data_IF_443764808264
#
_entry.id   IF_443764808264
#
_cell.length_a   1.000
_cell.length_b   1.000
_cell.length_c   1.000
_cell.angle_alpha   90.00
_cell.angle_beta   90.00
_cell.angle_gamma   90.00
#
_symmetry.space_group_name_H-M   'P 1'
#
loop_
_entity.id
_entity.type
_entity.pdbx_description
1 polymer ?
#
# COMPACT_ATOMS: atom_id res chain seq x y z
N UNK A 1 -30.58 -10.36 -0.77
CA UNK A 1 -30.09 -10.15 0.55
C UNK A 1 -29.81 -10.25 0.90
N UNK A 2 -29.87 -10.70 0.83
CA UNK A 2 -29.31 -10.61 1.20
C UNK A 2 -29.31 -10.16 1.99
N UNK A 3 -29.27 -9.50 2.15
CA UNK A 3 -29.29 -9.54 2.86
C UNK A 3 -28.82 -10.47 3.42
N UNK A 4 -29.15 -10.53 4.02
CA UNK A 4 -29.08 -11.23 4.16
C UNK A 4 -28.51 -11.62 5.41
N UNK A 5 -28.08 -11.17 5.46
CA UNK A 5 -27.26 -11.30 6.24
C UNK A 5 -27.11 -11.87 7.12
N UNK A 6 -26.02 -11.99 7.12
CA UNK A 6 -26.70 -12.47 8.49
C UNK A 6 -25.90 -12.13 9.56
N UNK A 7 -26.25 -12.18 10.82
CA UNK A 7 -25.87 -11.79 11.54
C UNK A 7 -24.81 -12.69 12.55
N UNK A 8 -24.00 -12.40 12.93
CA UNK A 8 -22.91 -13.28 13.67
C UNK A 8 -22.18 -14.18 12.71
N UNK A 9 -21.85 -14.97 12.96
CA UNK A 9 -20.82 -15.73 12.40
C UNK A 9 -20.97 -16.17 10.59
N UNK A 10 -19.80 -15.72 9.85
CA UNK A 10 -20.67 -15.92 8.46
C UNK A 10 -20.17 -17.39 8.46
N UNK A 11 -20.56 -17.65 7.18
CA UNK A 11 -20.83 -19.34 6.79
C UNK A 11 -19.37 -19.46 6.23
N UNK A 12 -18.89 -20.65 6.61
CA UNK A 12 -17.81 -21.34 6.25
C UNK A 12 -17.51 -20.87 4.56
N UNK A 13 -17.81 -21.10 3.87
CA UNK A 13 -17.36 -20.77 2.21
C UNK A 13 -16.94 -18.95 2.11
N UNK A 14 -17.68 -18.22 3.35
CA UNK A 14 -17.10 -17.01 3.21
C UNK A 14 -16.29 -16.72 4.32
N UNK A 15 -15.98 -17.27 4.85
CA UNK A 15 -14.43 -17.28 5.59
C UNK A 15 -13.09 -18.11 5.12
N UNK A 16 -13.82 -18.88 4.04
CA UNK A 16 -12.29 -19.61 3.22
C UNK A 16 -12.22 -18.53 2.12
N UNK A 17 -13.32 -17.97 1.90
CA UNK A 17 -12.88 -16.83 0.50
C UNK A 17 -12.35 -16.29 0.92
N UNK A 18 -12.56 -15.07 2.12
CA UNK A 18 -11.38 -13.91 2.68
C UNK A 18 -9.34 -14.57 3.00
N UNK A 19 -9.94 -15.99 3.80
CA UNK A 19 -8.62 -16.65 4.16
C UNK A 19 -7.58 -16.87 2.59
N UNK A 20 -8.48 -17.23 1.62
CA UNK A 20 -7.69 -17.45 0.60
C UNK A 20 -7.36 -16.24 -0.04
N UNK A 21 -8.17 -15.11 -0.22
CA UNK A 21 -8.05 -13.93 -0.26
C UNK A 21 -6.62 -13.22 -0.07
N UNK A 22 -5.26 -12.73 -0.90
CA UNK A 22 -4.14 -12.35 -0.25
C UNK A 22 -4.06 -10.85 0.10
N UNK A 23 -5.29 -10.25 -0.64
CA UNK A 23 -4.98 -8.97 -0.59
C UNK A 23 -5.41 -8.40 1.05
N UNK A 24 -7.19 -9.29 1.38
CA UNK A 24 -7.39 -9.28 2.79
C UNK A 24 -6.34 -9.46 3.54
N UNK A 25 -5.66 -10.83 3.72
CA UNK A 25 -4.62 -10.92 4.20
C UNK A 25 -3.33 -9.75 4.75
N UNK A 26 -3.36 -9.29 3.43
CA UNK A 26 -2.15 -8.10 3.48
C UNK A 26 -2.41 -7.24 4.01
N UNK A 27 -3.88 -6.79 4.20
CA UNK A 27 -4.09 -5.25 4.50
C UNK A 27 -4.60 -5.59 6.04
N UNK A 28 -4.79 -6.76 6.35
CA UNK A 28 -5.55 -7.13 7.50
C UNK A 28 -4.46 -7.32 8.45
N UNK A 29 -3.23 -7.40 7.96
CA UNK A 29 -1.77 -7.78 8.96
C UNK A 29 -1.16 -6.26 9.00
N UNK A 30 -0.82 -5.62 7.89
CA UNK A 30 -0.12 -4.42 7.54
C UNK A 30 -0.37 -3.78 8.64
N UNK A 31 0.32 -2.60 9.09
CA UNK A 31 0.26 -1.93 10.01
C UNK A 31 1.05 -0.62 9.49
N UNK A 32 2.05 -0.73 8.85
CA UNK A 32 2.40 0.70 8.41
C UNK A 32 3.08 0.90 6.75
N UNK A 33 2.84 1.73 6.18
CA UNK A 33 2.54 1.87 4.72
C UNK A 33 2.96 3.34 4.09
N UNK A 34 4.42 2.71 3.45
CA UNK A 34 5.31 4.06 3.29
C UNK A 34 4.29 4.19 1.89
N UNK A 35 4.31 5.36 1.74
CA UNK A 35 3.43 5.68 0.21
C UNK A 35 4.48 6.99 -0.28
N UNK A 36 4.86 6.32 -1.67
CA UNK A 36 5.96 7.14 -2.33
C UNK A 36 5.17 7.75 -3.17
N UNK A 37 5.54 9.30 -3.31
CA UNK A 37 4.55 10.14 -4.21
C UNK A 37 3.47 10.84 -3.60
N UNK A 38 3.21 10.60 -2.40
CA UNK A 38 2.59 11.55 -1.68
C UNK A 38 2.46 12.74 -1.43
N UNK A 39 1.58 13.17 -1.90
CA UNK A 39 1.31 14.64 -1.95
C UNK A 39 0.81 15.47 -1.42
N UNK A 40 0.87 16.74 -0.49
CA UNK A 40 0.11 17.46 0.16
C UNK A 40 -1.28 18.19 -0.22
N UNK A 41 -1.31 18.34 -1.56
CA UNK A 41 -2.16 18.61 -2.57
C UNK A 41 -3.63 18.05 -2.49
N UNK A 42 -4.66 18.62 -1.67
CA UNK A 42 -5.91 17.87 -2.29
C UNK A 42 -6.63 17.34 -3.32
N UNK A 43 -5.60 17.96 -4.30
CA UNK A 43 -6.17 17.77 -5.81
C UNK A 43 -5.53 16.50 -6.43
N UNK A 44 -4.58 16.17 -5.43
CA UNK A 44 -3.62 14.08 -6.04
C UNK A 44 -4.44 13.59 -4.97
N UNK A 45 -4.65 11.90 -6.38
CA UNK A 45 -5.48 11.16 -5.63
C UNK A 45 -4.35 10.78 -4.26
N UNK A 46 -3.39 10.74 -4.22
CA UNK A 46 -2.57 10.57 -3.35
C UNK A 46 -2.65 10.79 -1.45
N UNK A 47 -3.50 12.15 -1.36
CA UNK A 47 -3.46 12.43 -0.57
C UNK A 47 -4.63 11.98 0.42
N UNK A 48 -5.87 11.95 -0.68
CA UNK A 48 -7.16 11.41 -0.13
C UNK A 48 -7.41 9.87 0.33
N UNK A 49 -6.24 9.34 -0.40
CA UNK A 49 -6.05 8.25 -0.66
C UNK A 49 -5.24 7.39 1.03
N UNK A 50 -4.58 7.92 0.85
CA UNK A 50 -3.20 8.08 2.31
C UNK A 50 -4.38 8.46 3.58
N UNK A 51 -4.74 9.33 3.40
CA UNK A 51 -5.62 10.27 4.71
C UNK A 51 -6.87 8.74 5.16
N UNK A 52 -7.52 8.24 4.23
CA UNK A 52 -8.34 7.35 4.20
C UNK A 52 -7.67 6.02 4.77
N UNK A 53 -6.80 5.71 4.44
CA UNK A 53 -5.76 4.96 5.11
C UNK A 53 -5.31 5.09 6.36
N UNK A 54 -4.75 6.11 6.87
CA UNK A 54 -4.41 6.75 7.83
C UNK A 54 -6.11 6.71 8.94
N UNK A 55 -6.64 6.92 8.26
CA UNK A 55 -8.20 6.79 9.49
C UNK A 55 -8.60 5.03 9.46
N UNK A 56 -8.24 4.42 8.70
CA UNK A 56 -8.75 3.11 8.90
C UNK A 56 -7.55 2.38 10.01
N UNK A 57 -6.13 3.15 10.39
CA UNK A 57 -5.89 3.00 11.43
C UNK A 57 -4.27 2.16 10.67
N UNK A 58 -3.89 2.12 9.58
CA UNK A 58 -2.79 2.30 9.23
C UNK A 58 -1.81 3.32 9.43
N UNK A 59 -0.16 3.42 9.77
CA UNK A 59 0.66 4.71 9.86
C UNK A 59 1.33 4.68 8.15
N UNK A 60 1.08 6.17 8.50
CA UNK A 60 1.64 6.66 6.55
C UNK A 60 3.04 7.39 7.39
N UNK A 61 3.65 7.09 6.09
CA UNK A 61 5.14 7.11 6.15
C UNK A 61 5.35 7.89 4.79
N UNK A 62 5.06 9.47 4.60
CA UNK A 62 5.28 10.13 3.46
C UNK A 62 6.71 9.82 2.71
N UNK A 63 7.14 9.55 1.55
CA UNK A 63 8.20 9.42 0.62
C UNK A 63 7.97 10.49 -0.59
N UNK A 64 8.46 11.48 -0.71
CA UNK A 64 8.55 12.14 -1.89
C UNK A 64 9.43 13.51 -1.49
N UNK A 65 10.46 13.75 -2.46
CA UNK A 65 11.61 14.59 -2.05
C UNK A 65 11.34 16.12 -2.29
N UNK A 66 9.32 16.28 -2.89
CA UNK A 66 9.40 17.47 -3.10
C UNK A 66 8.75 18.14 -1.57
N UNK A 67 8.27 17.50 -0.68
CA UNK A 67 7.32 17.76 0.60
C UNK A 67 8.44 17.76 1.38
N UNK A 68 7.83 18.64 2.71
CA UNK A 68 8.82 18.61 4.21
C UNK A 68 7.94 17.06 4.70
N UNK A 69 6.56 17.05 4.39
CA UNK A 69 5.91 16.70 5.64
C UNK A 69 4.32 16.59 4.95
N UNK A 70 3.22 15.09 5.29
CA UNK A 70 1.84 15.16 4.90
C UNK A 70 1.47 14.35 6.08
N UNK A 71 0.12 14.77 6.35
CA UNK A 71 -0.77 13.53 7.29
C UNK A 71 -0.10 13.86 8.76
N UNK A 72 0.52 14.79 8.51
CA UNK A 72 0.96 15.29 10.00
C UNK A 72 2.26 14.47 10.13
N UNK A 73 3.23 13.50 9.51
CA UNK A 73 4.31 13.05 9.57
C UNK A 73 5.45 13.67 8.23
N UNK A 74 6.59 13.38 9.08
CA UNK A 74 8.19 14.20 8.02
C UNK A 74 7.78 13.29 7.34
N UNK A 75 8.01 14.14 5.67
CA UNK A 75 8.64 13.13 4.62
C UNK A 75 9.64 12.90 3.99
N UNK A 76 10.12 11.97 3.52
CA UNK A 76 11.46 11.67 3.04
C UNK A 76 11.55 11.50 1.81
N UNK A 77 12.84 11.61 1.29
CA UNK A 77 12.86 12.00 0.39
C UNK A 77 13.10 10.80 -1.20
N UNK A 78 13.53 9.31 -0.19
CA UNK A 78 13.02 8.41 -0.97
C UNK A 78 12.83 7.00 0.44
N UNK A 79 13.11 5.92 -0.29
CA UNK A 79 12.76 5.13 0.78
C UNK A 79 14.31 4.74 2.08
N UNK A 80 15.09 4.90 0.70
CA UNK A 80 16.34 4.81 1.57
C UNK A 80 16.90 5.42 2.79
N UNK A 81 15.79 6.44 2.31
CA UNK A 81 16.60 7.86 3.79
C UNK A 81 15.68 7.32 5.01
N UNK A 82 14.78 6.74 4.41
CA UNK A 82 13.88 6.92 5.98
C UNK A 82 14.89 5.86 6.99
N UNK A 83 14.31 6.49 8.29
CA UNK A 83 15.21 5.93 9.13
C UNK A 83 15.17 4.11 9.80
N UNK A 84 16.07 3.81 9.86
CA UNK A 84 15.95 2.43 9.86
C UNK A 84 15.45 1.67 10.96
N UNK A 85 14.98 2.43 12.19
CA UNK A 85 14.09 1.89 12.70
C UNK A 85 12.66 2.09 12.79
N UNK A 86 12.08 3.15 12.01
CA UNK A 86 10.79 3.24 11.07
C UNK A 86 11.21 2.42 9.62
N UNK A 87 12.19 2.18 8.77
CA UNK A 87 11.92 1.00 7.91
C UNK A 87 11.84 0.04 7.81
N UNK A 88 12.38 -0.56 8.90
CA UNK A 88 12.20 -2.26 9.63
C UNK A 88 10.42 -2.41 9.78
N UNK A 89 9.90 -1.60 9.81
CA UNK A 89 8.46 -1.73 10.26
C UNK A 89 7.33 -1.64 9.02
N UNK A 90 8.08 -1.21 7.70
CA UNK A 90 7.21 -0.69 6.24
C UNK A 90 6.90 -2.67 6.16
N UNK A 91 5.42 -2.50 6.56
CA UNK A 91 5.11 -3.55 5.98
C UNK A 91 4.27 -3.40 3.95
N UNK A 92 4.12 -2.24 3.92
CA UNK A 92 3.85 -1.68 2.33
C UNK A 92 4.09 -0.52 2.07
N UNK A 93 4.94 -0.93 0.33
CA UNK A 93 4.79 0.33 -0.36
C UNK A 93 3.75 0.86 -1.65
N UNK A 94 3.22 2.06 -1.10
CA UNK A 94 1.89 2.54 -1.97
C UNK A 94 3.21 3.20 -3.25
N UNK A 95 2.31 3.02 -4.19
CA UNK A 95 3.28 3.30 -4.96
C UNK A 95 2.23 4.73 -5.79
N UNK A 96 2.72 5.80 -6.01
CA UNK A 96 1.88 6.86 -7.06
C UNK A 96 2.56 7.86 -8.02
N UNK A 97 3.64 6.87 -8.24
CA UNK A 97 4.59 7.38 -9.31
C UNK A 97 4.06 7.22 -10.62
N UNK A 98 4.91 7.65 -11.67
CA UNK A 98 4.97 7.04 -13.24
C UNK A 98 5.29 6.25 -13.30
N UNK A 99 4.62 5.05 -14.61
CA UNK A 99 5.69 3.63 -14.41
C UNK A 99 7.37 3.64 -14.70
N UNK A 100 7.20 5.03 -15.18
CA UNK A 100 8.80 4.83 -15.59
C UNK A 100 9.96 4.97 -14.50
N UNK A 101 8.98 5.31 -12.92
CA UNK A 101 9.96 5.59 -12.07
C UNK A 101 9.55 3.98 -10.65
N UNK A 102 9.05 3.09 -11.13
CA UNK A 102 8.52 2.20 -10.74
C UNK A 102 10.34 1.09 -10.53
N UNK A 103 10.87 0.90 -11.09
CA UNK A 103 11.78 0.14 -11.48
C UNK A 103 12.98 0.36 -10.28
N UNK A 104 13.05 1.72 -9.76
CA UNK A 104 13.87 2.22 -9.06
C UNK A 104 12.96 2.27 -7.42
N UNK A 105 11.77 2.52 -7.46
CA UNK A 105 11.64 2.13 -5.96
C UNK A 105 11.45 0.77 -6.05
N UNK A 106 10.93 -0.06 -6.66
CA UNK A 106 10.92 -2.00 -6.80
C UNK A 106 12.77 -1.72 -6.14
N UNK A 107 13.78 -1.76 -6.75
CA UNK A 107 15.16 -2.13 -6.16
C UNK A 107 15.32 -1.42 -4.91
N UNK A 108 14.53 -0.27 -4.77
CA UNK A 108 14.79 0.29 -3.36
C UNK A 108 14.46 -0.84 -2.23
N UNK A 109 13.09 -1.07 -3.06
CA UNK A 109 12.29 -1.89 -1.32
C UNK A 109 12.71 -3.67 -1.49
N UNK A 110 13.42 -4.10 -2.74
CA UNK A 110 14.01 -4.97 -2.53
C UNK A 110 14.99 -5.07 -1.35
N UNK A 111 16.14 -4.24 -1.87
CA UNK A 111 17.56 -3.82 -0.91
C UNK A 111 16.96 -3.36 0.64
N UNK A 112 15.59 -2.94 0.94
CA UNK A 112 15.13 -2.76 2.29
C UNK A 112 14.52 -3.96 2.79
N UNK A 113 14.45 -4.92 1.97
CA UNK A 113 13.82 -6.41 1.83
C UNK A 113 11.92 -6.06 2.67
N UNK A 114 11.26 -4.86 1.99
CA UNK A 114 10.15 -4.81 2.27
C UNK A 114 9.58 -6.18 1.39
N UNK A 115 8.33 -6.11 2.47
CA UNK A 115 7.38 -7.84 1.99
C UNK A 115 6.64 -7.29 0.92
N UNK A 116 6.01 -6.31 0.34
CA UNK A 116 4.90 -5.56 -0.15
C UNK A 116 5.05 -4.80 -1.20
N UNK A 117 4.51 -4.71 -2.30
CA UNK A 117 4.38 -3.28 -3.04
C UNK A 117 3.34 -2.95 -4.03
N UNK A 118 2.40 -2.26 -3.45
CA UNK A 118 0.99 -1.50 -4.18
C UNK A 118 1.28 -0.46 -5.56
N UNK A 119 0.77 -1.03 -6.68
CA UNK A 119 0.92 -0.03 -7.77
C UNK A 119 -0.60 0.52 -7.78
N UNK A 120 -0.78 1.50 -7.49
CA UNK A 120 -2.13 2.03 -7.40
C UNK A 120 -2.61 1.95 -8.87
N UNK A 121 -3.69 2.52 -9.10
CA UNK A 121 -4.91 2.64 -10.61
C UNK A 121 -3.79 3.25 -11.54
N UNK A 122 -3.26 2.74 -12.73
CA UNK A 122 -2.88 3.83 -13.72
C UNK A 122 -1.40 3.63 -13.56
N UNK A 123 -0.87 2.99 -12.26
CA UNK A 123 0.63 2.37 -12.34
C UNK A 123 0.77 1.34 -12.94
N UNK A 124 1.60 1.09 -14.18
CA UNK A 124 1.76 -0.19 -14.83
C UNK A 124 2.93 -0.35 -15.21
N UNK A 125 3.28 -1.43 -14.73
CA UNK A 125 4.96 -1.70 -14.80
C UNK A 125 5.25 -3.11 -14.70
N UNK A 126 4.91 -4.22 -15.74
CA UNK A 126 5.05 -5.75 -15.29
C UNK A 126 6.49 -6.27 -15.53
N UNK A 127 7.02 -5.26 -15.79
CA UNK A 127 9.18 -5.58 -15.90
C UNK A 127 9.36 -5.44 -14.27
N UNK A 128 8.94 -4.48 -13.49
CA UNK A 128 9.35 -3.92 -12.17
C UNK A 128 8.42 -4.70 -11.46
N UNK A 129 7.44 -5.40 -11.46
CA UNK A 129 6.53 -5.99 -11.05
C UNK A 129 7.15 -7.19 -10.84
N UNK A 130 7.69 -7.91 -12.29
CA UNK A 130 8.18 -9.42 -12.10
C UNK A 130 9.42 -9.29 -10.94
N UNK A 131 10.57 -8.60 -11.19
CA UNK A 131 10.96 -8.28 -10.18
C UNK A 131 10.98 -8.18 -9.22
N UNK A 132 9.95 -7.81 -8.80
CA UNK A 132 9.85 -7.71 -7.15
C UNK A 132 9.26 -9.01 -6.57
N UNK A 133 8.30 -9.54 -7.35
CA UNK A 133 8.11 -10.99 -7.21
C UNK A 133 9.26 -11.86 -7.74
N UNK A 134 9.75 -11.64 -8.15
CA UNK A 134 11.23 -12.97 -7.97
C UNK A 134 11.96 -12.55 -6.53
N UNK A 135 11.82 -11.43 -6.27
CA UNK A 135 12.37 -11.64 -5.11
C UNK A 135 11.77 -11.62 -3.56
N UNK A 136 10.51 -12.52 -3.58
CA UNK A 136 9.68 -12.51 -2.65
C UNK A 136 8.50 -11.96 -2.38
N UNK A 137 8.40 -10.54 -3.07
CA UNK A 137 7.39 -9.89 -2.55
C UNK A 137 6.43 -10.05 -3.19
N UNK A 138 5.07 -9.64 -2.55
CA UNK A 138 3.88 -9.74 -2.95
C UNK A 138 3.42 -8.25 -3.68
N UNK A 139 3.19 -8.64 -5.27
CA UNK A 139 2.83 -7.24 -5.58
C UNK A 139 1.30 -7.45 -5.82
N UNK A 140 0.80 -5.97 -5.78
CA UNK A 140 -0.37 -5.67 -6.89
C UNK A 140 -0.47 -4.63 -7.56
N UNK A 141 -0.99 -4.59 -8.58
CA UNK A 141 -0.56 -3.40 -10.05
C UNK A 141 -1.93 -3.08 -10.11
N UNK A 142 -2.24 -1.63 -10.50
CA UNK A 142 -3.41 -0.89 -11.07
C UNK A 142 -4.57 -1.16 -10.09
N UNK A 143 -4.32 -0.74 -9.27
CA UNK A 143 -5.48 -1.07 -8.17
C UNK A 143 -5.65 -0.11 -7.39
N UNK A 144 -6.61 0.74 -6.80
CA UNK A 144 -6.66 1.21 -5.71
C UNK A 144 -6.73 1.00 -4.49
N UNK A 145 -5.48 1.32 -3.53
CA UNK A 145 -5.26 0.49 -2.34
C UNK A 145 -7.41 0.95 -1.56
N UNK A 146 -7.32 2.31 -1.65
CA UNK A 146 -8.55 2.62 -0.55
C UNK A 146 -10.21 1.70 -0.99
N UNK A 147 -9.94 1.60 -2.45
CA UNK A 147 -11.12 1.04 -2.77
C UNK A 147 -11.16 -0.43 -2.41
N UNK A 148 -9.69 -0.92 -2.56
CA UNK A 148 -10.03 -2.75 -2.04
C UNK A 148 -10.12 -2.51 -0.89
N UNK A 149 -9.08 -1.81 -0.14
CA UNK A 149 -9.74 -2.00 1.22
C UNK A 149 -11.12 -1.42 1.61
N UNK A 150 -11.97 -1.05 1.42
CA UNK A 150 -13.28 -0.37 1.48
C UNK A 150 -14.46 -1.75 0.84
N UNK A 151 -13.85 -2.23 0.11
CA UNK A 151 -14.77 -3.36 -0.48
C UNK A 151 -14.74 -4.80 0.39
N UNK A 152 -13.44 -4.75 1.18
CA UNK A 152 -13.22 -5.98 1.95
C UNK A 152 -13.89 -5.56 3.64
N UNK A 153 -13.58 -4.15 4.53
CA UNK A 153 -13.15 -3.73 5.45
C UNK A 153 -14.79 -2.63 5.63
N UNK A 154 -15.00 -2.24 4.85
CA UNK A 154 -16.33 -1.02 4.92
C UNK A 154 -16.18 -0.33 4.69
#
# INVERSE_FOLDING_TARGET
MARLRRRGKPRLYEKALKESDPIYELLSRAKMIAVVGLSESPMRPSLGVSAYMQAAGYKIVPVNPRIAEALGGKAYPSLLEVPLEVRERIDLVDVFRRPEYVDEIVEQAIQLRIPAIWLQEGVVNEGAAEKARKAGMFVVMDLCVLKEHRARFG
#
